data_IF_341488379973
#
_entry.id   IF_341488379973
#
_cell.length_a   1.000
_cell.length_b   1.000
_cell.length_c   1.000
_cell.angle_alpha   90.00
_cell.angle_beta   90.00
_cell.angle_gamma   90.00
#
_symmetry.space_group_name_H-M   'P 1'
#
loop_
_entity.id
_entity.type
_entity.pdbx_description
1 polymer ?
#
# COMPACT_ATOMS: atom_id res chain seq x y z
N UNK A 1 8.40 20.38 -28.81
CA UNK A 1 9.03 20.51 -26.93
C UNK A 1 8.01 20.64 -25.86
N UNK A 2 7.88 19.49 -25.86
CA UNK A 2 6.80 18.96 -24.51
C UNK A 2 7.36 19.15 -23.38
N UNK A 3 6.70 19.90 -22.06
CA UNK A 3 7.47 19.73 -21.11
C UNK A 3 7.54 18.65 -20.64
N UNK A 4 8.70 18.49 -20.08
CA UNK A 4 8.97 17.06 -18.87
C UNK A 4 8.19 17.15 -17.82
N UNK A 5 7.03 16.05 -17.61
CA UNK A 5 6.29 15.30 -16.66
C UNK A 5 7.71 15.67 -15.60
N UNK A 6 7.23 16.53 -14.79
CA UNK A 6 8.36 16.84 -13.75
C UNK A 6 7.44 15.51 -13.09
N UNK A 7 7.86 14.75 -12.43
CA UNK A 7 8.27 13.51 -11.24
C UNK A 7 6.89 13.99 -10.83
N UNK A 8 5.75 12.79 -10.71
CA UNK A 8 4.83 12.98 -9.32
C UNK A 8 5.48 12.54 -7.92
N UNK A 9 6.74 13.75 -7.63
CA UNK A 9 7.24 14.11 -6.14
C UNK A 9 5.75 13.65 -5.63
N UNK A 10 5.33 13.63 -5.12
CA UNK A 10 4.07 13.18 -4.20
C UNK A 10 5.35 13.14 -3.11
N UNK A 11 5.18 14.80 -2.19
CA UNK A 11 6.13 15.16 -1.29
C UNK A 11 5.68 13.87 -0.09
N UNK A 12 6.66 13.13 -0.20
CA UNK A 12 6.13 12.47 0.75
C UNK A 12 6.68 12.98 2.14
N UNK A 13 5.50 12.43 3.05
CA UNK A 13 5.16 13.73 4.21
C UNK A 13 6.85 13.36 4.89
N UNK A 14 7.33 14.97 5.65
CA UNK A 14 8.90 14.79 6.07
C UNK A 14 8.84 13.74 7.32
N UNK A 15 7.83 12.96 7.80
CA UNK A 15 8.16 12.01 9.00
C UNK A 15 8.70 11.14 8.61
N UNK A 16 9.46 10.89 9.17
CA UNK A 16 10.97 9.74 8.60
C UNK A 16 9.87 8.27 8.79
N UNK A 17 8.78 7.98 9.85
CA UNK A 17 8.16 7.48 10.38
C UNK A 17 7.03 6.54 9.37
N UNK A 18 6.41 7.88 8.37
CA UNK A 18 5.39 7.23 6.79
C UNK A 18 5.95 7.23 5.76
N UNK A 19 7.62 7.72 5.47
CA UNK A 19 8.21 6.82 4.29
C UNK A 19 8.60 5.63 4.40
N UNK A 20 9.32 5.25 5.80
CA UNK A 20 9.63 4.42 6.11
C UNK A 20 7.86 2.87 6.31
N UNK A 21 7.17 3.62 6.36
CA UNK A 21 6.02 2.61 6.22
C UNK A 21 5.47 2.27 4.74
N UNK A 22 6.28 3.47 4.15
CA UNK A 22 5.59 3.61 2.42
C UNK A 22 6.43 2.46 1.88
N UNK A 23 7.77 2.08 2.07
CA UNK A 23 8.62 1.34 1.54
C UNK A 23 8.42 0.06 2.60
N UNK A 24 7.78 -0.33 3.84
CA UNK A 24 7.48 -1.42 3.91
C UNK A 24 6.46 -2.50 3.27
N UNK A 25 5.36 -1.06 3.19
CA UNK A 25 4.06 -1.22 1.85
C UNK A 25 4.53 -2.07 0.81
N UNK A 26 5.83 -1.24 -0.19
CA UNK A 26 6.37 -1.72 -1.55
C UNK A 26 7.20 -3.03 -1.20
N UNK A 27 8.03 -3.14 -0.21
CA UNK A 27 8.50 -4.41 -0.11
C UNK A 27 7.47 -5.99 -0.04
N UNK A 28 6.61 -5.47 1.07
CA UNK A 28 5.84 -6.51 1.43
C UNK A 28 4.95 -6.89 -0.26
N UNK A 29 4.96 -5.88 -1.07
CA UNK A 29 3.95 -5.92 -2.24
C UNK A 29 4.91 -6.86 -3.14
N UNK A 30 6.22 -6.99 -3.18
CA UNK A 30 7.27 -7.34 -3.80
C UNK A 30 7.40 -8.74 -3.24
N UNK A 31 7.20 -8.81 -2.53
CA UNK A 31 7.43 -10.34 -1.59
C UNK A 31 5.97 -10.95 -1.89
N UNK A 32 4.64 -10.50 -1.93
CA UNK A 32 3.51 -10.80 -2.89
C UNK A 32 3.62 -11.37 -4.13
N UNK A 33 4.42 -10.94 -5.00
CA UNK A 33 4.42 -11.13 -6.61
C UNK A 33 5.97 -12.49 -6.43
N UNK A 34 6.96 -12.05 -5.49
CA UNK A 34 7.52 -13.43 -5.73
C UNK A 34 7.43 -14.89 -5.11
N UNK A 35 6.31 -14.56 -3.85
CA UNK A 35 5.90 -15.86 -3.32
C UNK A 35 5.10 -16.90 -4.10
N UNK A 36 5.88 -18.48 -4.70
CA UNK A 36 6.14 -19.50 -5.47
C UNK A 36 4.55 -20.22 -4.82
N UNK A 37 4.38 -20.14 -3.60
CA UNK A 37 3.46 -20.88 -3.07
C UNK A 37 2.54 -19.84 -1.99
N UNK A 38 1.30 -20.68 -2.45
CA UNK A 38 -0.43 -19.81 -1.92
C UNK A 38 -0.14 -19.25 -0.50
N UNK A 39 0.14 -20.21 0.31
CA UNK A 39 0.13 -20.49 1.86
C UNK A 39 0.83 -18.78 1.68
N UNK A 40 2.37 -18.72 1.45
CA UNK A 40 3.05 -17.81 1.73
C UNK A 40 2.47 -16.26 1.08
N UNK A 41 1.99 -16.64 -0.30
CA UNK A 41 1.27 -15.25 -0.44
C UNK A 41 0.26 -14.60 0.27
N UNK A 42 -0.97 -15.84 0.76
CA UNK A 42 -1.44 -15.62 1.93
C UNK A 42 -1.24 -15.08 2.94
N UNK A 43 0.13 -14.94 3.62
CA UNK A 43 0.89 -14.77 4.86
C UNK A 43 1.82 -13.24 4.67
N UNK A 44 1.89 -12.97 3.24
CA UNK A 44 2.50 -11.32 3.08
C UNK A 44 1.54 -10.47 2.33
N UNK A 45 0.06 -11.30 2.09
CA UNK A 45 -1.25 -10.45 1.89
C UNK A 45 -1.80 -9.84 2.82
N UNK A 46 -2.23 -10.98 4.28
CA UNK A 46 -2.19 -10.04 5.86
C UNK A 46 -1.56 -9.07 6.15
N UNK A 47 -0.31 -9.40 5.95
CA UNK A 47 1.02 -8.26 6.31
C UNK A 47 0.57 -7.20 5.54
N UNK A 48 0.39 -7.20 4.57
CA UNK A 48 0.26 -6.20 3.59
C UNK A 48 -1.40 -4.93 4.23
N UNK A 49 -2.11 -5.78 4.48
CA UNK A 49 -3.13 -5.29 4.65
C UNK A 49 -3.47 -4.70 6.01
N UNK A 50 -2.60 -5.36 7.31
CA UNK A 50 -2.11 -4.34 8.53
C UNK A 50 -1.80 -3.55 8.51
N UNK A 51 -0.04 -3.28 7.20
CA UNK A 51 0.71 -2.38 7.26
C UNK A 51 -0.18 -1.31 6.60
N UNK A 52 -1.02 -1.50 5.90
CA UNK A 52 -2.34 -0.57 5.15
C UNK A 52 -2.97 0.47 5.93
N UNK A 53 -3.67 -0.55 7.02
CA UNK A 53 -4.41 -0.23 7.78
C UNK A 53 -3.65 1.54 9.04
N UNK A 54 -2.45 0.44 8.88
CA UNK A 54 -1.65 1.21 9.87
C UNK A 54 -1.29 2.61 9.46
N UNK A 55 -0.93 2.80 8.16
CA UNK A 55 -0.33 3.60 7.33
C UNK A 55 -1.58 4.81 7.04
N UNK A 56 -2.71 4.12 6.80
CA UNK A 56 -3.53 4.99 6.77
C UNK A 56 -4.33 5.83 8.03
N UNK A 57 -4.06 4.87 9.01
CA UNK A 57 -4.52 5.98 10.29
C UNK A 57 -3.40 6.94 10.55
N UNK A 58 -2.68 6.43 10.54
CA UNK A 58 -1.11 7.78 10.67
C UNK A 58 -1.23 8.64 9.27
N UNK A 59 -1.67 8.64 8.12
CA UNK A 59 -2.22 9.63 6.91
C UNK A 59 -2.98 10.54 7.39
N UNK A 60 -4.31 9.65 8.45
CA UNK A 60 -5.54 10.81 9.32
C UNK A 60 -4.58 11.61 10.11
N UNK A 61 -4.10 10.97 10.71
CA UNK A 61 -3.00 11.93 12.14
C UNK A 61 -2.64 12.55 11.74
N UNK A 62 -1.73 12.35 10.53
CA UNK A 62 -0.94 13.57 10.11
C UNK A 62 -1.46 14.99 9.14
N UNK A 63 -2.60 14.65 9.08
CA UNK A 63 -3.49 15.53 8.48
C UNK A 63 -3.04 15.47 7.21
N UNK A 64 -3.15 14.51 6.47
CA UNK A 64 -2.01 14.37 4.54
C UNK A 64 -4.19 14.98 3.70
N UNK A 65 -3.53 15.04 2.52
CA UNK A 65 -4.61 15.15 1.60
C UNK A 65 -5.89 13.90 1.82
N UNK A 66 -7.13 13.97 1.64
CA UNK A 66 -8.00 13.02 1.98
C UNK A 66 -7.74 12.39 0.06
N UNK A 67 -7.28 12.71 -0.58
CA UNK A 67 -7.29 12.12 -1.60
C UNK A 67 -6.13 10.98 -1.83
N UNK A 68 -5.14 11.11 -1.17
CA UNK A 68 -4.11 10.23 -0.36
C UNK A 68 -4.75 9.10 0.24
N UNK A 69 -5.28 9.39 1.57
CA UNK A 69 -6.10 8.33 2.18
C UNK A 69 -6.99 8.05 1.93
N UNK A 70 -7.81 8.35 0.32
CA UNK A 70 -8.75 7.64 0.13
C UNK A 70 -8.13 6.27 -0.90
N UNK A 71 -6.91 6.73 -1.71
CA UNK A 71 -6.41 5.81 -2.53
C UNK A 71 -6.02 5.07 -1.85
N UNK A 72 -4.99 4.79 -0.56
CA UNK A 72 -5.17 3.50 0.60
C UNK A 72 -6.16 3.45 0.85
N UNK A 73 -7.49 3.36 0.66
CA UNK A 73 -8.49 2.65 1.19
C UNK A 73 -8.81 2.21 0.12
N UNK A 74 -8.83 2.80 -1.15
CA UNK A 74 -9.17 2.02 -2.44
C UNK A 74 -8.52 0.53 -2.34
N UNK A 75 -6.81 0.79 -2.49
CA UNK A 75 -5.90 -0.20 -2.51
C UNK A 75 -6.09 -1.27 -1.28
N UNK A 76 -6.52 -0.99 0.24
CA UNK A 76 -7.15 -1.83 0.48
C UNK A 76 -7.96 -2.65 0.76
N UNK A 77 -9.58 -1.92 0.00
CA UNK A 77 -10.41 -2.28 -0.36
C UNK A 77 -9.85 -3.56 -1.61
N UNK A 78 -9.26 -3.02 -2.44
CA UNK A 78 -8.67 -4.18 -3.61
C UNK A 78 -8.31 -5.48 -3.42
N UNK A 79 -6.99 -5.25 -2.42
CA UNK A 79 -6.85 -6.17 -1.68
C UNK A 79 -7.68 -7.50 -0.85
N UNK A 80 -8.29 -6.55 -0.30
CA UNK A 80 -9.91 -7.48 0.29
C UNK A 80 -10.74 -8.48 -0.79
N UNK A 81 -10.86 -7.50 -1.63
CA UNK A 81 -11.23 -8.32 -3.08
C UNK A 81 -10.51 -9.41 -3.53
N UNK A 82 -9.24 -9.31 -4.04
CA UNK A 82 -8.46 -10.55 -4.79
C UNK A 82 -8.29 -11.35 -3.86
N UNK A 83 -8.62 -11.48 -1.97
CA UNK A 83 -8.33 -12.82 -1.31
C UNK A 83 -9.57 -13.70 -1.70
N UNK A 84 -10.79 -12.76 -1.89
CA UNK A 84 -12.01 -13.27 -2.46
C UNK A 84 -11.77 -14.18 -3.52
N UNK A 85 -11.30 -13.32 -5.12
CA UNK A 85 -11.22 -14.12 -6.28
C UNK A 85 -10.67 -15.61 -5.83
N UNK A 86 -9.23 -15.57 -5.52
CA UNK A 86 -8.66 -16.97 -4.90
C UNK A 86 -9.25 -17.74 -4.02
N UNK A 87 -10.67 -17.56 -3.20
CA UNK A 87 -11.00 -18.88 -2.41
C UNK A 87 -12.21 -19.34 -3.16
N UNK A 88 -12.31 -19.14 -4.69
CA UNK A 88 -13.25 -19.52 -5.62
C UNK A 88 -12.66 -20.45 -6.59
N UNK A 89 -11.96 -21.39 -6.38
CA UNK A 89 -11.68 -22.50 -7.02
C UNK A 89 -11.91 -23.60 -6.18
#
# INVERSE_FOLDING_TARGET
MVPRLRSLECELPQDEDLSLIHERLREAAQLILKAEDEPARRLHIERLKKDICIYRDKLYVHGIATEIVENVERLAALLTKYKRVLIVE
#
